data_IF_029357150872
#
_entry.id   IF_029357150872
#
_cell.length_a   1.000
_cell.length_b   1.000
_cell.length_c   1.000
_cell.angle_alpha   90.00
_cell.angle_beta   90.00
_cell.angle_gamma   90.00
#
_symmetry.space_group_name_H-M   'P 1'
#
loop_
_entity.id
_entity.type
_entity.pdbx_description
1 polymer ?
#
# COMPACT_ATOMS: atom_id res chain seq x y z
N UNK A 1 -3.66 -4.22 -11.71
CA UNK A 1 -3.56 -3.28 -10.39
C UNK A 1 -4.97 -3.03 -9.73
N UNK A 2 -4.91 -3.69 -8.58
CA UNK A 2 -6.26 -3.11 -7.73
C UNK A 2 -6.53 -1.39 -7.83
N UNK A 3 -7.33 -0.98 -8.03
CA UNK A 3 -7.36 -0.07 -8.18
C UNK A 3 -7.87 0.75 -6.78
N UNK A 4 -7.04 1.89 -6.14
CA UNK A 4 -7.08 2.20 -4.88
C UNK A 4 -8.62 3.34 -4.42
N UNK A 5 -9.42 3.84 -5.74
CA UNK A 5 -10.34 3.98 -5.44
C UNK A 5 -11.86 3.73 -5.32
N UNK A 6 -11.35 2.67 -5.85
CA UNK A 6 -12.77 1.26 -6.05
C UNK A 6 -12.67 0.40 -4.79
N UNK A 7 -11.19 0.14 -4.06
CA UNK A 7 -11.27 -0.45 -2.48
C UNK A 7 -11.11 0.98 -1.35
N UNK A 8 -10.93 2.46 -1.53
CA UNK A 8 -11.58 2.79 -0.94
C UNK A 8 -13.22 3.15 -0.65
N UNK A 9 -13.61 3.26 -2.07
CA UNK A 9 -15.40 3.30 -1.58
C UNK A 9 -15.76 2.18 -1.72
N UNK A 10 -15.49 1.02 -1.72
CA UNK A 10 -15.78 -0.57 -1.14
C UNK A 10 -16.03 -0.55 0.18
N UNK A 11 -14.68 0.05 1.12
CA UNK A 11 -14.69 0.02 2.95
C UNK A 11 -15.56 1.11 3.23
N UNK A 12 -15.74 1.73 2.62
CA UNK A 12 -16.48 2.94 2.63
C UNK A 12 -18.20 2.64 2.97
N UNK A 13 -18.51 2.05 1.42
CA UNK A 13 -19.81 1.26 1.49
C UNK A 13 -20.02 0.61 2.68
N UNK A 14 -18.81 -0.61 2.77
CA UNK A 14 -18.98 -0.93 3.92
C UNK A 14 -19.41 -0.92 5.65
N UNK A 15 -18.93 0.09 5.81
CA UNK A 15 -18.70 1.35 6.49
C UNK A 15 -20.19 1.80 7.03
N UNK A 16 -20.68 2.63 6.23
CA UNK A 16 -22.19 2.70 6.17
C UNK A 16 -23.36 1.45 6.36
N UNK A 17 -22.61 0.64 5.62
CA UNK A 17 -24.31 -0.47 6.12
C UNK A 17 -23.92 -0.96 7.42
N UNK A 18 -22.69 -0.73 7.94
CA UNK A 18 -22.71 -1.17 9.60
C UNK A 18 -23.17 -0.28 10.63
N UNK A 19 -23.64 0.87 9.76
CA UNK A 19 -24.26 2.44 10.67
C UNK A 19 -23.22 3.41 11.39
N UNK A 20 -21.64 2.47 11.04
CA UNK A 20 -20.71 3.51 11.61
C UNK A 20 -21.17 4.80 11.30
N UNK A 21 -20.84 5.68 12.27
CA UNK A 21 -20.17 7.15 11.45
C UNK A 21 -19.49 7.58 10.80
N UNK A 22 -19.39 8.11 9.82
CA UNK A 22 -18.24 8.53 8.76
C UNK A 22 -18.05 9.91 8.94
N UNK A 23 -16.94 10.01 10.24
CA UNK A 23 -15.94 11.69 10.46
C UNK A 23 -14.92 11.00 9.33
N UNK A 24 -14.63 12.50 9.26
CA UNK A 24 -13.50 13.21 8.48
C UNK A 24 -12.00 12.12 8.99
N UNK A 25 -12.34 12.26 10.34
CA UNK A 25 -10.65 11.49 10.78
C UNK A 25 -11.08 9.43 10.18
N UNK A 26 -12.14 9.37 10.02
CA UNK A 26 -12.40 7.89 9.69
C UNK A 26 -12.10 7.75 8.19
N UNK A 27 -12.54 9.20 7.23
CA UNK A 27 -11.85 8.94 5.82
C UNK A 27 -10.61 8.84 5.80
N UNK A 28 -10.09 9.72 6.52
CA UNK A 28 -8.45 10.02 6.11
C UNK A 28 -7.86 8.41 6.81
N UNK A 29 -7.97 8.16 7.98
CA UNK A 29 -7.31 6.95 8.41
C UNK A 29 -7.66 5.65 6.92
N UNK A 30 -9.31 5.33 6.68
CA UNK A 30 -8.97 4.24 6.09
C UNK A 30 -8.58 4.68 4.44
N UNK A 31 -8.02 5.63 4.04
CA UNK A 31 -7.30 6.24 3.18
C UNK A 31 -6.06 5.72 3.24
N UNK A 32 -5.37 6.55 3.90
CA UNK A 32 -3.77 6.01 4.63
C UNK A 32 -3.87 4.36 4.87
N UNK A 33 -4.72 3.75 5.25
CA UNK A 33 -4.57 2.11 5.61
C UNK A 33 -4.33 1.61 4.17
N UNK A 34 -5.69 1.49 3.67
CA UNK A 34 -5.18 1.45 2.24
C UNK A 34 -4.00 1.80 1.36
N UNK A 35 -3.47 2.74 1.33
CA UNK A 35 -2.39 3.36 0.73
C UNK A 35 -1.07 2.40 1.12
N UNK A 36 -0.78 2.40 2.55
CA UNK A 36 -0.35 1.54 2.98
C UNK A 36 0.03 -0.06 2.74
N UNK A 37 -1.41 -0.84 3.25
CA UNK A 37 -1.55 -2.07 2.68
C UNK A 37 -1.21 -2.06 0.82
N UNK A 38 -1.58 -1.42 0.06
CA UNK A 38 -0.81 -1.11 -1.31
C UNK A 38 0.38 -1.60 -1.62
N UNK A 39 1.04 -0.17 -0.67
CA UNK A 39 2.70 0.08 -0.83
C UNK A 39 3.56 -1.63 0.13
N UNK A 40 2.44 -2.06 0.85
CA UNK A 40 3.27 -3.16 1.15
C UNK A 40 3.10 -4.41 0.61
N UNK A 41 2.30 -4.70 -0.14
CA UNK A 41 2.32 -5.41 -1.16
C UNK A 41 3.09 -5.66 -2.53
N UNK A 42 2.97 -4.21 -2.89
CA UNK A 42 4.06 -4.19 -3.93
C UNK A 42 5.93 -3.95 -3.75
N UNK A 43 6.05 -3.74 -1.87
CA UNK A 43 7.53 -4.01 -1.33
C UNK A 43 7.48 -5.46 -1.49
N UNK A 44 6.55 -6.27 -1.06
CA UNK A 44 7.08 -8.14 -0.59
C UNK A 44 7.29 -8.16 -2.70
N UNK A 45 6.02 -7.72 -3.45
CA UNK A 45 6.47 -8.51 -5.10
C UNK A 45 8.04 -7.52 -5.48
N UNK A 46 8.44 -6.57 -4.96
CA UNK A 46 9.44 -6.22 -5.66
C UNK A 46 10.89 -7.15 -4.57
N UNK A 47 10.22 -7.52 -3.39
CA UNK A 47 11.09 -8.27 -3.13
C UNK A 47 11.33 -9.53 -3.45
N UNK A 48 9.90 -9.68 -4.06
CA UNK A 48 10.39 -11.54 -4.50
C UNK A 48 10.90 -11.49 -5.61
N UNK A 49 10.22 -10.44 -6.33
CA UNK A 49 11.18 -10.61 -7.96
C UNK A 49 12.80 -9.51 -7.87
N UNK A 50 13.08 -9.34 -6.81
CA UNK A 50 14.56 -8.78 -6.29
C UNK A 50 15.93 -9.85 -6.66
N UNK A 51 16.58 -9.91 -7.36
CA UNK A 51 17.73 -10.99 -8.20
C UNK A 51 18.46 -10.91 -6.51
N UNK A 52 18.79 -12.00 -6.54
CA UNK A 52 20.08 -12.20 -5.17
C UNK A 52 21.05 -11.11 -5.13
N UNK A 53 21.35 -10.98 -4.00
CA UNK A 53 22.34 -9.81 -3.57
C UNK A 53 24.05 -10.07 -4.00
N UNK A 54 24.21 -9.84 -5.16
CA UNK A 54 25.65 -9.82 -5.61
C UNK A 54 26.60 -8.68 -5.06
N UNK A 55 27.42 -8.88 -4.43
CA UNK A 55 28.76 -8.33 -3.88
C UNK A 55 29.36 -7.80 -4.89
N UNK A 56 29.42 -6.41 -5.05
CA UNK A 56 30.12 -5.74 -6.20
C UNK A 56 31.27 -4.89 -5.70
N UNK A 57 32.82 -5.69 -6.27
CA UNK A 57 33.76 -4.87 -5.52
C UNK A 57 33.85 -3.46 -5.99
N UNK A 58 33.87 -2.58 -5.32
CA UNK A 58 33.96 -1.04 -5.16
C UNK A 58 35.49 -0.74 -6.40
N UNK A 59 35.01 -0.50 -7.74
CA UNK A 59 36.31 -0.21 -8.59
C UNK A 59 37.18 0.79 -8.22
N UNK A 60 38.51 0.67 -8.11
CA UNK A 60 39.34 2.00 -7.67
C UNK A 60 39.48 3.34 -8.13
N UNK A 61 39.67 4.06 -7.47
CA UNK A 61 40.05 5.47 -7.51
C UNK A 61 40.37 6.19 -8.89
N UNK A 62 40.55 6.60 -9.84
CA UNK A 62 41.37 6.96 -10.92
C UNK A 62 42.20 8.48 -10.17
#
# INVERSE_FOLDING_TARGET
MLDREKLEMTVLQMARLQGEKLDRHTLYTTRNEIRNALAAKERYRRTMEAPPYQWKKPRPPR
#
